data_IF_380645364996
#
_entry.id   IF_380645364996
#
_cell.length_a   1.000
_cell.length_b   1.000
_cell.length_c   1.000
_cell.angle_alpha   90.00
_cell.angle_beta   90.00
_cell.angle_gamma   90.00
#
_symmetry.space_group_name_H-M   'P 1'
#
loop_
_entity.id
_entity.type
_entity.pdbx_description
1 polymer ?
#
# COMPACT_ATOMS: atom_id res chain seq x y z
N UNK A 1 16.52 29.83 -14.05
CA UNK A 1 15.21 30.10 -13.25
C UNK A 1 15.84 31.41 -13.09
N UNK A 2 14.61 32.49 -13.32
CA UNK A 2 14.71 33.96 -12.28
C UNK A 2 13.58 34.05 -10.95
N UNK A 3 13.84 35.14 -10.86
CA UNK A 3 13.25 35.61 -9.35
C UNK A 3 11.26 35.87 -9.73
N UNK A 4 10.55 35.31 -10.75
CA UNK A 4 9.11 34.85 -11.25
C UNK A 4 9.23 33.94 -10.48
N UNK A 5 10.15 32.49 -10.80
CA UNK A 5 9.67 31.54 -10.61
C UNK A 5 9.20 31.09 -9.04
N UNK A 6 10.12 32.02 -8.57
CA UNK A 6 9.66 31.95 -6.53
C UNK A 6 8.23 32.51 -6.60
N UNK A 7 7.35 33.44 -7.67
CA UNK A 7 6.17 33.92 -7.57
C UNK A 7 5.46 32.75 -7.70
N UNK A 8 5.94 32.13 -8.68
CA UNK A 8 4.90 30.80 -9.24
C UNK A 8 4.80 29.93 -8.02
N UNK A 9 6.03 29.49 -7.52
CA UNK A 9 6.09 28.34 -6.65
C UNK A 9 4.90 28.88 -5.04
N UNK A 10 5.14 30.44 -5.23
CA UNK A 10 4.24 31.04 -3.86
C UNK A 10 2.61 30.93 -4.16
N UNK A 11 2.45 31.09 -5.33
CA UNK A 11 0.75 30.75 -5.67
C UNK A 11 0.66 29.50 -5.64
N UNK A 12 1.76 28.30 -6.20
CA UNK A 12 1.52 26.53 -6.08
C UNK A 12 1.15 26.35 -4.41
N UNK A 13 1.94 27.38 -3.52
CA UNK A 13 2.07 27.03 -1.96
C UNK A 13 0.67 27.64 -1.58
N UNK A 14 -0.19 28.16 -2.06
CA UNK A 14 -1.77 28.92 -1.29
C UNK A 14 -2.45 27.98 -2.08
N UNK A 15 -1.97 27.24 -3.23
CA UNK A 15 -3.04 26.08 -3.70
C UNK A 15 -3.17 24.65 -2.74
N UNK A 16 -2.28 24.80 -1.95
CA UNK A 16 -1.48 23.41 -1.34
C UNK A 16 -3.07 23.23 -0.68
N UNK A 17 -4.40 23.44 -0.09
CA UNK A 17 -5.28 23.42 0.09
C UNK A 17 -6.16 22.53 -0.79
N UNK A 18 -6.03 22.82 -2.08
CA UNK A 18 -6.85 21.81 -3.04
C UNK A 18 -6.32 20.34 -2.64
N UNK A 19 -5.35 20.07 -2.57
CA UNK A 19 -4.79 18.64 -2.45
C UNK A 19 -5.96 17.77 -1.43
N UNK A 20 -6.24 16.53 -1.90
CA UNK A 20 -7.43 15.71 -1.73
C UNK A 20 -9.21 16.58 -2.13
N UNK A 21 -9.14 17.63 -2.42
CA UNK A 21 -10.24 18.12 -3.17
C UNK A 21 -10.52 17.59 -4.64
N UNK A 22 -11.89 17.87 -5.17
CA UNK A 22 -12.36 17.68 -6.77
C UNK A 22 -11.20 18.56 -6.97
N UNK A 23 -10.86 19.52 -7.06
CA UNK A 23 -10.65 20.50 -7.87
C UNK A 23 -9.05 20.31 -7.58
N UNK A 24 -8.32 19.05 -7.14
CA UNK A 24 -6.54 18.36 -7.21
C UNK A 24 -6.57 18.26 -8.23
N UNK A 25 -5.94 18.89 -9.26
CA UNK A 25 -5.65 18.12 -11.07
C UNK A 25 -4.54 17.37 -10.58
N UNK A 26 -3.33 17.23 -9.90
CA UNK A 26 -2.33 16.46 -9.69
C UNK A 26 -3.33 14.88 -9.11
N UNK A 27 -4.37 14.86 -8.70
CA UNK A 27 -5.38 13.58 -8.58
C UNK A 27 -5.74 13.01 -8.98
N UNK A 28 -6.03 13.51 -10.73
CA UNK A 28 -6.57 12.95 -11.91
C UNK A 28 -5.03 12.21 -12.39
N UNK A 29 -3.97 12.25 -12.08
CA UNK A 29 -2.78 11.80 -12.61
C UNK A 29 -2.53 9.95 -12.56
N UNK A 30 -2.48 9.39 -13.04
CA UNK A 30 -2.62 7.61 -13.25
C UNK A 30 -1.48 7.54 -12.28
N UNK A 31 -0.55 7.74 -11.65
CA UNK A 31 0.43 7.33 -10.73
C UNK A 31 -0.16 7.90 -8.86
N UNK A 32 -0.96 9.04 -9.66
CA UNK A 32 -1.81 9.31 -7.76
C UNK A 32 -2.98 8.59 -7.81
N UNK A 33 -3.92 7.72 -8.78
CA UNK A 33 -4.74 6.57 -8.81
C UNK A 33 -4.21 5.58 -8.09
N UNK A 34 -3.21 5.22 -8.97
CA UNK A 34 -2.49 3.79 -8.03
C UNK A 34 -1.99 4.29 -7.00
N UNK A 35 -1.62 4.83 -6.41
CA UNK A 35 -0.89 5.54 -5.10
C UNK A 35 -2.07 5.24 -4.17
N UNK A 36 -3.52 5.53 -4.56
CA UNK A 36 -4.49 5.45 -3.59
C UNK A 36 -5.13 4.25 -4.12
N UNK A 37 -5.21 3.44 -4.87
CA UNK A 37 -5.79 2.02 -5.06
C UNK A 37 -4.79 1.09 -4.22
N UNK A 38 -3.32 1.29 -4.02
CA UNK A 38 -2.47 0.62 -3.25
C UNK A 38 -2.99 0.81 -1.54
N UNK A 39 -3.09 2.10 -1.43
CA UNK A 39 -3.40 2.51 0.11
C UNK A 39 -4.29 1.70 0.57
N UNK A 40 -5.80 1.85 -0.21
CA UNK A 40 -6.88 1.12 0.00
C UNK A 40 -6.37 -0.51 0.47
N UNK A 41 -5.56 -1.05 -0.70
CA UNK A 41 -5.35 -2.20 -0.89
C UNK A 41 -4.38 -2.55 0.61
N UNK A 42 -3.79 -1.51 1.49
CA UNK A 42 -3.31 -2.16 2.41
C UNK A 42 -4.05 -2.35 3.57
N UNK A 43 -5.03 -0.83 3.51
CA UNK A 43 -6.16 -0.95 4.73
C UNK A 43 -6.76 -2.54 4.51
N UNK A 44 -7.60 -2.80 3.62
CA UNK A 44 -8.06 -3.99 3.01
C UNK A 44 -7.09 -5.21 4.14
N UNK A 45 -6.02 -5.45 3.40
CA UNK A 45 -5.23 -6.16 4.12
C UNK A 45 -4.66 -6.49 5.61
N UNK A 46 -5.06 -4.80 6.03
CA UNK A 46 -5.01 -4.83 7.62
C UNK A 46 -6.48 -5.76 8.31
N UNK A 47 -7.58 -4.77 7.73
CA UNK A 47 -8.42 -5.50 8.12
C UNK A 47 -8.26 -7.45 8.07
N UNK A 48 -8.26 -7.52 6.68
CA UNK A 48 -7.93 -9.11 6.50
C UNK A 48 -7.15 -9.69 7.75
N UNK A 49 -6.14 -9.44 7.95
CA UNK A 49 -4.99 -9.64 9.12
C UNK A 49 -5.94 -9.80 10.67
N UNK A 50 -6.63 -8.80 10.85
CA UNK A 50 -7.40 -8.28 12.14
C UNK A 50 -8.33 -9.59 12.17
N UNK A 51 -9.21 -9.95 10.92
CA UNK A 51 -9.74 -10.93 11.02
C UNK A 51 -9.76 -12.43 10.88
N UNK A 52 -8.70 -12.53 10.05
CA UNK A 52 -8.12 -13.71 10.14
C UNK A 52 -6.88 -14.14 10.99
N UNK A 53 -6.75 -13.69 11.89
CA UNK A 53 -5.18 -13.83 12.99
C UNK A 53 -5.38 -15.21 13.64
N UNK A 54 -4.24 -16.39 13.71
CA UNK A 54 -4.03 -17.43 13.99
C UNK A 54 -2.98 -17.36 14.86
N UNK A 55 -2.59 -18.17 15.35
CA UNK A 55 -1.18 -18.85 16.56
C UNK A 55 -0.23 -19.07 15.44
N UNK A 56 -0.60 -19.60 14.37
CA UNK A 56 -0.27 -20.23 13.22
C UNK A 56 0.05 -19.17 12.20
N UNK A 57 -0.11 -18.16 11.81
CA UNK A 57 -0.56 -17.19 10.45
C UNK A 57 0.17 -15.83 11.34
N UNK A 58 0.88 -15.86 12.74
CA UNK A 58 0.86 -14.65 12.72
C UNK A 58 2.89 -13.98 11.77
N UNK A 59 3.24 -14.95 11.45
CA UNK A 59 4.26 -14.61 10.92
C UNK A 59 4.43 -14.45 8.97
N UNK A 60 2.83 -14.73 9.05
CA UNK A 60 2.50 -14.38 6.90
C UNK A 60 1.69 -13.04 7.81
N UNK A 61 1.17 -12.67 9.02
CA UNK A 61 0.48 -11.66 8.97
C UNK A 61 1.34 -10.29 9.14
N UNK A 62 2.64 -10.79 9.67
CA UNK A 62 3.59 -9.45 10.29
C UNK A 62 4.26 -9.25 8.58
N UNK A 63 4.43 -10.47 7.61
CA UNK A 63 4.93 -10.35 6.05
C UNK A 63 4.20 -9.56 5.43
N UNK A 64 2.82 -9.90 5.40
CA UNK A 64 1.62 -9.10 5.01
C UNK A 64 1.82 -7.95 4.92
N UNK A 65 1.75 -7.54 6.11
CA UNK A 65 2.00 -5.78 6.75
C UNK A 65 3.22 -4.70 6.78
N UNK A 66 3.96 -5.72 5.93
CA UNK A 66 5.65 -5.42 5.67
C UNK A 66 5.55 -5.38 3.92
N UNK A 67 4.45 -5.88 3.22
CA UNK A 67 4.71 -5.60 1.66
C UNK A 67 4.73 -4.16 1.08
N UNK A 68 4.42 -3.16 1.66
CA UNK A 68 4.16 -1.60 1.28
C UNK A 68 5.90 -1.14 1.58
N UNK A 69 6.82 -1.94 2.33
CA UNK A 69 8.17 -1.29 2.30
C UNK A 69 8.62 -1.77 0.74
N UNK A 70 8.65 -2.52 -0.04
CA UNK A 70 8.69 -3.47 -1.01
C UNK A 70 8.74 -2.29 -2.23
N UNK A 71 7.42 -1.35 -2.16
CA UNK A 71 7.31 -0.73 -2.77
C UNK A 71 8.62 0.76 -2.94
N UNK A 72 9.90 1.07 -3.61
CA UNK A 72 10.66 1.85 -3.45
C UNK A 72 10.65 2.86 -4.84
N UNK A 73 11.30 3.90 -4.98
CA UNK A 73 11.57 4.46 -6.23
C UNK A 73 10.47 5.47 -6.30
N UNK A 74 10.93 5.51 -8.12
CA UNK A 74 9.86 6.51 -8.70
C UNK A 74 9.96 6.53 -9.95
N UNK A 75 8.55 7.42 -10.53
CA UNK A 75 7.98 6.14 -12.01
C UNK A 75 8.35 4.91 -12.42
N UNK A 76 9.18 4.42 -13.47
CA UNK A 76 9.37 2.81 -13.71
C UNK A 76 9.55 2.66 -12.89
N UNK A 77 10.28 2.48 -11.85
CA UNK A 77 10.88 1.31 -11.12
C UNK A 77 10.58 1.19 -9.86
N UNK A 78 9.05 2.51 -9.59
CA UNK A 78 8.01 2.43 -8.61
C UNK A 78 7.10 1.12 -8.89
N UNK A 79 6.82 1.26 -10.21
CA UNK A 79 5.65 0.34 -10.82
C UNK A 79 6.24 -1.03 -10.50
N UNK A 80 7.35 -1.09 -11.59
CA UNK A 80 8.03 -2.96 -11.68
C UNK A 80 7.71 -3.17 -10.00
N UNK A 81 8.44 -2.27 -9.16
CA UNK A 81 8.39 -2.58 -7.44
C UNK A 81 6.89 -3.04 -7.23
N UNK A 82 5.92 -2.14 -7.28
CA UNK A 82 4.71 -2.35 -7.20
C UNK A 82 4.24 -3.94 -7.50
N UNK A 83 4.57 -4.14 -8.86
CA UNK A 83 4.62 -5.80 -9.85
C UNK A 83 4.85 -6.87 -8.75
N UNK A 84 6.09 -6.68 -8.32
CA UNK A 84 7.07 -7.73 -7.64
C UNK A 84 5.98 -7.52 -6.16
N UNK A 85 5.42 -6.54 -5.83
CA UNK A 85 5.01 -6.14 -4.31
C UNK A 85 3.34 -7.19 -4.13
N UNK A 86 2.53 -6.92 -5.15
CA UNK A 86 1.52 -7.66 -5.65
C UNK A 86 1.89 -9.21 -5.74
N UNK A 87 2.73 -9.68 -6.22
CA UNK A 87 3.56 -11.35 -6.46
C UNK A 87 3.65 -11.63 -4.83
N UNK A 88 3.95 -10.89 -3.99
CA UNK A 88 4.57 -11.69 -2.83
C UNK A 88 3.20 -11.57 -1.79
N UNK A 89 2.62 -10.03 -1.83
CA UNK A 89 0.97 -9.92 -1.18
C UNK A 89 0.07 -11.16 -1.03
N UNK A 90 0.27 -11.53 -2.57
CA UNK A 90 -0.82 -12.82 -2.57
C UNK A 90 -0.44 -14.07 -2.35
N UNK A 91 0.81 -14.32 -1.89
CA UNK A 91 1.19 -15.35 -1.48
C UNK A 91 0.98 -15.58 -0.04
N UNK A 92 0.95 -14.01 0.71
CA UNK A 92 0.99 -14.41 1.91
C UNK A 92 -0.41 -14.17 2.73
N UNK A 93 -1.10 -14.08 1.49
CA UNK A 93 -2.87 -13.69 1.82
C UNK A 93 -3.12 -15.08 1.72
N UNK A 94 -2.53 -16.20 0.62
CA UNK A 94 -2.76 -16.92 0.72
C UNK A 94 -2.72 -18.15 2.00
N UNK A 95 -1.01 -17.56 2.08
CA UNK A 95 -0.27 -18.51 3.80
C UNK A 95 -1.24 -18.35 5.20
N UNK A 96 -1.82 -17.29 5.19
CA UNK A 96 -3.20 -16.19 6.30
C UNK A 96 -3.71 -17.02 6.25
N UNK A 97 -4.41 -17.03 4.72
CA UNK A 97 -6.04 -17.26 4.77
C UNK A 97 -5.63 -19.34 5.43
N UNK A 98 -4.89 -19.95 4.79
CA UNK A 98 -4.61 -21.39 4.66
C UNK A 98 -4.21 -21.94 6.74
N UNK A 99 -3.62 -20.75 7.41
CA UNK A 99 -3.05 -21.03 8.61
C UNK A 99 -4.20 -20.60 9.77
N UNK A 100 -5.25 -20.25 9.23
CA UNK A 100 -6.37 -20.08 10.07
C UNK A 100 -7.64 -21.18 9.56
N UNK A 101 -7.44 -21.68 8.37
CA UNK A 101 -8.03 -23.27 8.12
C UNK A 101 -7.11 -24.45 8.93
N UNK A 102 -6.27 -24.28 9.34
CA UNK A 102 -5.61 -25.42 10.05
C UNK A 102 -5.77 -24.79 11.90
N UNK A 103 -6.74 -25.53 12.33
CA UNK A 103 -7.01 -25.70 13.57
C UNK A 103 -5.73 -26.60 13.83
N UNK A 104 -5.59 -26.93 15.82
CA UNK A 104 -4.46 -27.24 16.33
C UNK A 104 -4.46 -28.45 16.57
N UNK A 105 -5.06 -29.29 14.91
CA UNK A 105 -4.81 -30.72 14.90
C UNK A 105 -3.57 -31.25 14.80
N UNK A 106 -2.61 -31.04 15.37
CA UNK A 106 -1.23 -31.67 15.14
C UNK A 106 -0.27 -31.17 16.96
N UNK A 107 -1.12 -30.44 18.11
CA UNK A 107 -0.57 -30.94 19.52
C UNK A 107 -0.95 -32.40 20.08
N UNK A 108 -1.69 -33.10 19.94
CA UNK A 108 -1.80 -34.09 20.17
C UNK A 108 -2.03 -35.69 19.39
N UNK A 109 -0.64 -35.89 19.62
CA UNK A 109 -0.02 -37.48 19.12
C UNK A 109 1.45 -37.19 19.86
#
# INVERSE_FOLDING_TARGET
FGPWMLKGLRLLSALKGLRGTAFDLFSLTAERRRERQLLAQYEADLELIASALSPGGIEAAAALASVPTLIRGYGHVRQASAEKAAGERSRLVERLVKATERPELQAAE
#
